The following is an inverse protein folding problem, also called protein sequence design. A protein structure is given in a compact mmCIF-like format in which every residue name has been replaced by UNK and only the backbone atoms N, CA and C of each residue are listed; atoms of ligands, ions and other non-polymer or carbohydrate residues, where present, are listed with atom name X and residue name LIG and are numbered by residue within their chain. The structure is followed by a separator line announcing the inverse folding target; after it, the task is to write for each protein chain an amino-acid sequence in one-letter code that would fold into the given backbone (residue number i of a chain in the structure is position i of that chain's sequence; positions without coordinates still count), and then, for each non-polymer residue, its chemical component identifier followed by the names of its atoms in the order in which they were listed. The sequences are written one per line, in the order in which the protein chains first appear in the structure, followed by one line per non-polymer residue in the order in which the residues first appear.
data_IF_803336110513
#
_entry.id   IF_803336110513
#
_cell.length_a   1.000
_cell.length_b   1.000
_cell.length_c   1.000
_cell.angle_alpha   90.00
_cell.angle_beta   90.00
_cell.angle_gamma   90.00
#
_symmetry.space_group_name_H-M   'P 1'
#
loop_
_entity.id
_entity.type
_entity.pdbx_description
1 polymer ?
#
# COMPACT_ATOMS: atom_id res chain seq x y z
N UNK A 1 -16.52 -7.26 -26.01
CA UNK A 1 -17.29 -8.29 -24.23
C UNK A 1 -16.00 -8.74 -24.22
N UNK A 2 -15.11 -8.33 -23.91
CA UNK A 2 -13.37 -9.20 -23.12
C UNK A 2 -12.43 -8.97 -22.37
N UNK A 3 -12.52 -7.42 -22.06
CA UNK A 3 -11.59 -6.93 -20.97
C UNK A 3 -12.18 -7.25 -19.12
N UNK A 4 -13.37 -7.16 -19.34
CA UNK A 4 -14.15 -7.39 -17.89
C UNK A 4 -13.87 -8.34 -17.35
N UNK A 5 -14.51 -9.23 -18.57
CA UNK A 5 -14.24 -10.88 -18.26
C UNK A 5 -13.03 -11.38 -17.66
N UNK A 6 -11.70 -10.89 -17.74
CA UNK A 6 -10.84 -11.29 -17.30
C UNK A 6 -10.21 -10.28 -16.08
N UNK A 7 -10.59 -9.15 -15.69
CA UNK A 7 -10.52 -8.51 -14.40
C UNK A 7 -11.33 -9.91 -13.52
N UNK A 8 -12.39 -10.16 -13.33
CA UNK A 8 -13.06 -11.68 -12.77
C UNK A 8 -12.60 -12.29 -12.51
N UNK A 9 -11.57 -12.57 -13.50
CA UNK A 9 -10.97 -14.14 -13.02
C UNK A 9 -9.87 -13.88 -12.39
N UNK A 10 -8.71 -12.19 -12.30
CA UNK A 10 -7.65 -12.54 -11.68
C UNK A 10 -8.75 -12.07 -9.81
N UNK A 11 -9.76 -11.56 -10.03
CA UNK A 11 -9.99 -11.33 -8.67
C UNK A 11 -10.58 -12.73 -7.79
N UNK A 12 -10.79 -14.04 -8.22
CA UNK A 12 -11.46 -14.86 -7.88
C UNK A 12 -9.91 -16.02 -6.75
N UNK A 13 -8.59 -15.54 -7.37
CA UNK A 13 -7.55 -16.35 -7.09
C UNK A 13 -7.24 -15.60 -5.67
N UNK A 14 -7.48 -14.32 -4.91
CA UNK A 14 -6.59 -14.06 -3.73
C UNK A 14 -7.60 -13.79 -2.62
N UNK A 15 -8.68 -14.27 -2.99
CA UNK A 15 -10.20 -14.35 -1.86
C UNK A 15 -9.96 -15.27 -0.70
N UNK A 16 -8.74 -15.70 0.16
CA UNK A 16 -8.68 -16.60 1.29
C UNK A 16 -7.80 -15.80 2.11
N UNK A 17 -7.89 -14.46 2.56
CA UNK A 17 -7.01 -14.39 3.95
C UNK A 17 -7.58 -12.71 4.64
N UNK A 18 -8.35 -12.02 4.03
CA UNK A 18 -8.30 -10.31 3.82
C UNK A 18 -10.24 -10.42 4.45
N UNK A 19 -10.49 -10.20 5.45
CA UNK A 19 -12.03 -9.91 5.64
C UNK A 19 -12.51 -8.79 4.70
N UNK A 20 -13.26 -8.81 3.73
CA UNK A 20 -14.39 -7.82 3.21
C UNK A 20 -14.20 -6.46 4.31
N UNK A 21 -13.20 -5.54 4.29
CA UNK A 21 -13.42 -3.72 4.18
C UNK A 21 -13.03 -3.28 3.34
N UNK A 22 -14.12 -2.64 2.15
CA UNK A 22 -13.78 -1.35 1.25
C UNK A 22 -14.03 -0.19 2.19
N UNK A 23 -12.73 0.30 3.15
CA UNK A 23 -12.95 1.42 3.97
C UNK A 23 -12.57 2.43 2.78
N UNK A 24 -13.25 3.51 2.66
CA UNK A 24 -12.47 5.02 2.30
C UNK A 24 -11.60 5.49 2.84
N UNK A 25 -10.61 5.75 2.41
CA UNK A 25 -9.31 6.40 2.89
C UNK A 25 -9.43 7.09 4.41
N UNK A 26 -10.42 8.17 4.74
CA UNK A 26 -11.07 9.09 5.44
C UNK A 26 -11.21 7.65 7.15
N UNK A 27 -12.08 6.68 6.77
CA UNK A 27 -12.60 5.67 8.08
C UNK A 27 -11.48 4.88 8.45
N UNK A 28 -10.33 4.47 7.60
CA UNK A 28 -8.87 3.63 7.66
C UNK A 28 -8.04 4.86 8.88
N UNK A 29 -7.93 6.08 8.54
CA UNK A 29 -7.78 7.09 9.36
C UNK A 29 -8.21 7.38 10.99
N UNK A 30 -9.68 7.24 10.81
CA UNK A 30 -10.81 7.70 11.93
C UNK A 30 -10.51 6.34 12.66
N UNK A 31 -10.91 5.26 12.31
CA UNK A 31 -10.18 3.95 13.01
C UNK A 31 -8.84 3.91 13.57
N UNK A 32 -7.55 3.79 13.16
CA UNK A 32 -6.73 4.02 13.64
C UNK A 32 -6.09 4.98 14.24
N UNK A 33 -6.74 6.21 14.60
CA UNK A 33 -6.85 7.47 15.24
C UNK A 33 -7.75 7.08 17.03
N UNK A 34 -9.21 6.37 16.76
CA UNK A 34 -9.51 6.02 17.73
C UNK A 34 -8.73 4.67 18.15
N UNK A 35 -8.08 3.90 17.44
CA UNK A 35 -6.99 2.79 18.38
C UNK A 35 -5.51 2.99 18.78
N UNK A 36 -5.18 4.68 18.35
CA UNK A 36 -3.87 4.94 18.58
C UNK A 36 -3.99 6.19 20.26
N UNK A 37 -4.98 6.36 20.66
CA UNK A 37 -4.66 6.73 22.11
C UNK A 37 -5.75 6.31 22.92
N UNK A 38 -6.08 4.98 23.27
CA UNK A 38 -7.03 4.70 24.46
C UNK A 38 -5.75 3.42 25.08
N UNK A 39 -5.00 2.78 24.57
CA UNK A 39 -3.70 2.51 25.62
C UNK A 39 -2.25 2.40 25.39
N UNK A 40 -1.65 3.19 26.24
CA UNK A 40 -0.51 3.82 25.96
C UNK A 40 0.82 3.60 25.14
N UNK A 41 1.22 2.00 25.41
CA UNK A 41 2.44 1.47 24.57
C UNK A 41 2.62 -0.06 24.38
N UNK A 42 1.70 -0.96 25.13
CA UNK A 42 2.06 -2.21 23.71
C UNK A 42 1.00 -2.01 22.26
N UNK A 43 -0.34 -1.15 22.27
CA UNK A 43 -0.72 -0.60 21.53
C UNK A 43 0.08 0.04 20.55
N UNK A 44 1.20 1.40 20.49
CA UNK A 44 2.27 1.85 19.92
C UNK A 44 3.42 0.73 19.19
N UNK A 45 3.89 -0.17 19.61
CA UNK A 45 4.66 -1.22 19.26
C UNK A 45 4.01 -2.26 18.01
N UNK A 46 3.18 -2.75 18.37
CA UNK A 46 1.88 -3.34 17.66
C UNK A 46 1.39 -2.25 16.00
N UNK A 47 0.78 -0.82 16.59
CA UNK A 47 0.99 -0.40 15.56
C UNK A 47 1.69 0.02 15.05
N UNK A 48 3.00 0.26 15.23
CA UNK A 48 4.16 0.32 14.47
C UNK A 48 4.54 -1.10 13.80
N UNK A 49 4.29 -2.28 14.06
CA UNK A 49 4.16 -3.35 13.08
C UNK A 49 3.45 -3.64 11.93
N UNK A 50 2.15 -3.14 12.29
CA UNK A 50 0.71 -2.89 11.02
C UNK A 50 1.62 -2.00 10.08
N UNK A 51 2.13 -0.30 10.51
CA UNK A 51 2.22 0.60 9.73
C UNK A 51 3.73 -0.10 8.95
N UNK A 52 4.49 -0.41 9.70
CA UNK A 52 5.88 -1.76 8.58
C UNK A 52 5.38 -2.33 7.80
N UNK A 53 4.94 -3.30 8.01
CA UNK A 53 3.36 -3.92 7.27
C UNK A 53 2.93 -3.52 6.33
N UNK A 54 2.19 -2.39 6.01
CA UNK A 54 1.88 -1.64 5.20
C UNK A 54 2.87 -1.38 4.26
N UNK A 55 3.66 -0.53 4.61
CA UNK A 55 5.27 -0.39 3.74
C UNK A 55 5.44 -1.32 2.89
N UNK A 56 5.89 -2.70 3.65
CA UNK A 56 6.18 -3.50 2.87
C UNK A 56 4.76 -4.07 1.70
N UNK A 57 3.93 -3.56 2.37
CA UNK A 57 3.17 -4.25 0.81
C UNK A 57 2.53 -2.98 -0.55
N UNK A 58 3.57 -2.11 0.19
CA UNK A 58 2.92 -0.90 -1.10
C UNK A 58 4.87 -0.96 -1.74
N UNK A 59 6.19 -1.55 -1.34
CA UNK A 59 6.83 -1.78 -2.06
C UNK A 59 6.61 -2.94 -2.77
N UNK A 60 5.90 -4.15 -2.18
CA UNK A 60 5.58 -5.06 -3.21
C UNK A 60 4.75 -4.92 -4.12
N UNK A 61 3.21 -4.28 -3.91
CA UNK A 61 2.50 -3.32 -5.52
C UNK A 61 3.79 -2.39 -5.90
N UNK A 62 4.63 -1.50 -5.71
CA UNK A 62 5.39 -0.89 -6.73
C UNK A 62 6.34 -1.60 -7.39
N UNK A 63 7.32 -3.27 -6.84
CA UNK A 63 7.60 -3.85 -7.83
C UNK A 63 6.81 -4.80 -8.46
N UNK A 64 5.52 -5.06 -8.27
CA UNK A 64 4.56 -5.76 -9.32
C UNK A 64 3.68 -4.91 -10.63
N UNK A 65 3.93 -3.37 -10.34
CA UNK A 65 3.14 -2.27 -11.15
C UNK A 65 4.59 -2.02 -12.28
N UNK A 66 5.94 -2.64 -11.53
CA UNK A 66 7.08 -2.09 -12.51
C UNK A 66 7.27 -3.59 -13.20
N UNK A 67 6.94 -4.35 -13.19
CA UNK A 67 6.89 -5.75 -13.67
C UNK A 67 5.71 -5.61 -14.76
N UNK A 68 4.53 -5.28 -14.32
CA UNK A 68 3.86 -5.41 -15.30
C UNK A 68 3.92 -4.25 -16.40
N UNK A 69 4.58 -3.05 -16.14
CA UNK A 69 5.21 -2.15 -16.94
C UNK A 69 6.25 -2.63 -17.88
N UNK A 70 7.16 -3.73 -17.30
CA UNK A 70 8.33 -3.91 -18.25
C UNK A 70 7.44 -5.14 -19.02
N UNK A 71 6.34 -5.34 -19.08
CA UNK A 71 5.38 -6.87 -19.72
C UNK A 71 4.74 -5.76 -20.58
N UNK A 72 4.50 -4.78 -20.96
CA UNK A 72 3.26 -3.84 -22.07
C UNK A 72 4.18 -3.89 -23.36
N UNK A 73 3.34 -4.48 -24.52
CA UNK A 73 3.72 -4.62 -25.81
C UNK A 73 3.35 -3.25 -26.56
N UNK A 74 2.53 -2.95 -25.52
CA UNK A 74 1.52 -1.68 -26.36
C UNK A 74 3.07 -0.52 -26.68
N UNK A 75 2.64 -0.08 -27.82
CA UNK A 75 4.02 1.44 -28.29
C UNK A 75 3.21 2.00 -28.84
N UNK A 76 4.17 3.23 -28.84
CA UNK A 76 3.55 4.77 -29.87
C UNK A 76 3.26 5.51 -28.58
N UNK A 77 3.48 7.35 -28.84
CA UNK A 77 3.09 8.48 -27.72
C UNK A 77 2.47 8.00 -26.72
N UNK A 78 0.83 7.47 -27.14
CA UNK A 78 0.62 7.00 -25.71
C UNK A 78 1.17 6.27 -24.98
N UNK A 79 1.29 5.32 -25.27
CA UNK A 79 2.17 3.96 -24.22
C UNK A 79 3.48 5.16 -23.50
N UNK A 80 4.22 5.73 -24.24
CA UNK A 80 5.38 6.75 -23.76
C UNK A 80 4.88 7.62 -22.53
N UNK A 81 3.70 7.92 -22.59
CA UNK A 81 3.05 9.39 -22.07
C UNK A 81 2.82 8.15 -20.67
N UNK A 82 1.88 7.23 -20.98
CA UNK A 82 1.51 6.37 -20.25
C UNK A 82 2.51 5.97 -18.96
N UNK A 83 3.95 5.25 -19.58
CA UNK A 83 4.66 4.76 -18.99
C UNK A 83 5.86 5.58 -18.27
N UNK A 84 5.60 7.08 -19.10
CA UNK A 84 6.74 8.53 -18.29
C UNK A 84 5.41 8.69 -16.77
N UNK A 85 3.98 8.78 -16.92
CA UNK A 85 3.26 8.87 -15.73
C UNK A 85 3.47 7.71 -14.93
N UNK A 86 3.29 6.35 -15.58
CA UNK A 86 3.43 5.29 -14.49
C UNK A 86 4.78 5.12 -13.54
N UNK A 87 5.59 5.25 -13.90
CA UNK A 87 6.96 5.71 -13.42
C UNK A 87 7.16 7.15 -12.32
N UNK A 88 6.72 8.09 -12.43
CA UNK A 88 6.25 9.02 -11.67
C UNK A 88 5.53 8.42 -10.52
N UNK A 89 4.72 7.66 -10.96
CA UNK A 89 3.35 7.07 -9.36
C UNK A 89 4.41 6.41 -8.85
N UNK A 90 5.02 5.44 -9.50
CA UNK A 90 6.48 4.48 -8.50
C UNK A 90 7.40 4.59 -8.05
N UNK A 91 7.64 6.36 -7.94
CA UNK A 91 8.58 6.82 -7.19
C UNK A 91 7.24 7.91 -6.62
N UNK A 92 6.72 7.88 -6.08
CA UNK A 92 5.90 8.31 -5.26
C UNK A 92 5.60 7.45 -4.03
N UNK A 93 4.93 6.33 -4.91
CA UNK A 93 4.76 4.93 -4.03
C UNK A 93 6.05 4.36 -3.23
N UNK A 94 7.19 4.76 -3.72
CA UNK A 94 8.42 4.44 -2.89
C UNK A 94 8.57 5.30 -1.81
N UNK A 95 8.08 6.46 -1.93
CA UNK A 95 8.10 7.82 -1.11
C UNK A 95 7.17 7.45 -0.22
N UNK A 96 6.26 7.56 0.09
CA UNK A 96 5.43 6.92 1.08
C UNK A 96 5.66 5.34 1.69
N UNK A 97 6.28 5.05 0.91
CA UNK A 97 7.05 3.76 1.73
C UNK A 97 7.47 4.30 2.72
N UNK A 98 8.98 4.56 1.97
CA UNK A 98 9.82 5.08 3.10
C UNK A 98 9.46 6.20 4.08
N UNK A 99 8.18 6.83 4.17
CA UNK A 99 7.76 8.00 4.89
C UNK A 99 6.87 6.76 6.17
N UNK A 100 5.84 5.86 5.73
CA UNK A 100 5.51 4.74 6.94
C UNK A 100 6.46 3.61 7.46
N UNK A 101 8.28 3.57 6.56
CA UNK A 101 8.83 3.20 7.64
C UNK A 101 9.46 4.15 8.64
N UNK A 102 9.39 5.25 8.19
CA UNK A 102 9.83 6.89 8.86
C UNK A 102 8.56 6.85 10.21
N UNK A 103 7.29 6.45 10.01
CA UNK A 103 6.54 6.52 10.94
C UNK A 103 6.50 5.38 11.88
N UNK A 104 6.57 4.31 11.49
CA UNK A 104 6.74 2.73 12.52
C UNK A 104 7.81 3.30 13.12
N UNK A 105 9.25 4.02 12.91
CA UNK A 105 10.63 3.82 13.64
C UNK A 105 10.08 4.86 14.84
N UNK A 106 8.98 5.87 14.24
CA UNK A 106 9.32 7.22 15.83
C UNK A 106 8.49 6.27 16.50
N UNK A 107 7.21 5.89 16.48
CA UNK A 107 6.04 5.19 16.76
C UNK A 107 7.08 4.04 18.22
N UNK A 108 7.71 2.71 17.62
CA UNK A 108 8.71 2.01 18.30
C UNK A 108 9.53 2.92 19.13
N UNK A 109 10.29 3.93 18.83
CA UNK A 109 10.68 5.09 19.78
C UNK A 109 10.09 5.95 20.51
N UNK A 110 8.95 5.96 20.62
CA UNK A 110 7.84 6.96 21.44
C UNK A 110 7.37 5.72 22.53
N UNK A 111 7.31 4.29 21.80
CA UNK A 111 7.02 3.19 22.63
C UNK A 111 7.75 2.66 24.05
N UNK A 112 9.38 2.87 23.60
CA UNK A 112 10.50 2.67 24.02
C UNK A 112 10.54 3.94 25.19
N UNK A 113 10.68 4.87 25.00
CA UNK A 113 10.90 6.23 25.76
C UNK A 113 9.82 6.64 26.99
N UNK A 114 8.49 5.69 26.60
CA UNK A 114 7.49 6.14 27.99
C UNK A 114 8.02 4.57 28.61
#
# INVERSE_FOLDING_TARGET
MGFLSALEGIGKGIVHGVEDVVLVPSEVAHWALGKMFGDSDADLEKLAGEVEAMAKQVDRLNDDIRTALGQLTWHGPASDAFIAHANERLRELAGLSEELQGLAAAMRRLAHVY
#
